data_IF_515682616829
#
_entry.id   IF_515682616829
#
_cell.length_a   1.000
_cell.length_b   1.000
_cell.length_c   1.000
_cell.angle_alpha   90.00
_cell.angle_beta   90.00
_cell.angle_gamma   90.00
#
_symmetry.space_group_name_H-M   'P 1'
#
loop_
_entity.id
_entity.type
_entity.pdbx_description
1 polymer ?
#
# COMPACT_ATOMS: atom_id res chain seq x y z
N UNK A 1 -17.64 -5.27 -16.41
CA UNK A 1 -16.88 -5.06 -15.63
C UNK A 1 -16.07 -3.39 -16.53
N UNK A 2 -16.36 -2.72 -17.34
CA UNK A 2 -16.20 -1.82 -18.11
C UNK A 2 -16.86 -0.65 -17.04
N UNK A 3 -17.87 -0.79 -17.48
CA UNK A 3 -18.89 0.26 -16.58
C UNK A 3 -18.79 0.48 -14.90
N UNK A 4 -18.76 -0.20 -14.28
CA UNK A 4 -18.05 -0.40 -12.82
C UNK A 4 -16.57 0.19 -12.51
N UNK A 5 -15.55 -0.14 -13.51
CA UNK A 5 -14.05 0.35 -13.64
C UNK A 5 -14.12 2.15 -13.55
N UNK A 6 -15.46 2.65 -14.21
CA UNK A 6 -15.61 4.00 -14.78
C UNK A 6 -15.72 4.58 -13.48
N UNK A 7 -16.78 4.08 -13.16
CA UNK A 7 -17.59 4.55 -11.48
C UNK A 7 -16.56 4.58 -10.50
N UNK A 8 -15.84 3.50 -10.44
CA UNK A 8 -14.18 3.21 -9.37
C UNK A 8 -13.35 4.40 -9.70
N UNK A 9 -12.88 4.30 -10.95
CA UNK A 9 -11.80 5.49 -11.42
C UNK A 9 -13.06 6.94 -10.77
N UNK A 10 -13.89 6.88 -11.41
CA UNK A 10 -14.28 8.48 -10.45
C UNK A 10 -13.98 9.35 -9.16
N UNK A 11 -14.62 7.51 -8.53
CA UNK A 11 -14.47 7.43 -7.07
C UNK A 11 -13.21 7.95 -6.53
N UNK A 12 -11.98 7.32 -7.05
CA UNK A 12 -11.30 7.41 -6.72
C UNK A 12 -9.92 8.41 -7.49
N UNK A 13 -10.22 9.18 -7.87
CA UNK A 13 -9.64 10.47 -8.35
C UNK A 13 -9.83 11.47 -7.14
N UNK A 14 -11.06 11.34 -6.33
CA UNK A 14 -10.76 12.58 -5.19
C UNK A 14 -10.15 11.84 -4.10
N UNK A 15 -9.65 10.68 -4.08
CA UNK A 15 -9.25 9.74 -3.14
C UNK A 15 -7.86 10.83 -2.38
N UNK A 16 -7.31 10.87 -1.11
CA UNK A 16 -6.17 11.10 -0.34
C UNK A 16 -5.02 10.23 -0.34
N UNK A 17 -4.19 9.84 -0.85
CA UNK A 17 -3.72 10.26 -2.08
C UNK A 17 -4.54 9.97 -3.37
N UNK A 18 -4.38 10.95 -4.17
CA UNK A 18 -5.43 10.15 -5.44
C UNK A 18 -4.61 8.80 -6.09
N UNK A 19 -5.87 8.09 -6.56
CA UNK A 19 -5.71 6.70 -7.01
C UNK A 19 -6.01 6.87 -8.57
N UNK A 20 -5.31 6.56 -9.27
CA UNK A 20 -5.67 6.38 -10.76
C UNK A 20 -5.42 5.13 -11.34
N UNK A 21 -6.91 5.23 -12.43
CA UNK A 21 -7.59 3.77 -12.63
C UNK A 21 -7.19 4.22 -14.25
N UNK A 22 -6.40 3.03 -15.02
CA UNK A 22 -6.17 3.47 -16.10
C UNK A 22 -6.61 2.01 -17.04
N UNK A 23 -7.06 2.26 -18.48
CA UNK A 23 -7.01 1.05 -19.04
C UNK A 23 -6.26 1.14 -20.44
N UNK A 24 -5.69 0.14 -20.64
CA UNK A 24 -4.81 -0.54 -21.56
C UNK A 24 -5.38 -0.73 -22.93
N UNK A 25 -5.93 -0.63 -24.02
CA UNK A 25 -6.25 -1.36 -25.36
C UNK A 25 -5.24 -2.20 -25.62
N UNK A 26 -5.18 -3.41 -25.53
CA UNK A 26 -4.07 -4.78 -25.99
C UNK A 26 -4.29 -5.23 -27.60
N UNK A 27 -5.29 -4.50 -28.41
CA UNK A 27 -5.74 -4.54 -29.29
C UNK A 27 -4.47 -3.64 -30.49
N UNK A 28 -4.45 -2.24 -29.79
CA UNK A 28 -3.58 -1.55 -29.91
C UNK A 28 -1.97 -1.27 -29.75
N UNK A 29 -2.30 -1.96 -27.77
CA UNK A 29 -0.81 -1.71 -27.45
C UNK A 29 -0.39 -2.91 -27.33
N UNK A 30 -0.12 -3.82 -28.02
CA UNK A 30 0.32 -5.08 -28.15
C UNK A 30 1.78 -5.15 -27.22
N UNK A 31 2.83 -4.45 -27.45
CA UNK A 31 3.75 -4.37 -26.81
C UNK A 31 3.82 -4.44 -25.36
N UNK A 32 3.42 -3.50 -25.03
CA UNK A 32 3.00 -3.60 -23.20
C UNK A 32 2.19 -4.61 -22.53
N UNK A 33 1.45 -4.42 -23.36
CA UNK A 33 0.44 -6.68 -22.97
C UNK A 33 0.97 -7.76 -22.85
N UNK A 34 2.03 -7.63 -23.54
CA UNK A 34 2.94 -8.88 -24.06
C UNK A 34 4.32 -8.82 -22.67
N UNK A 35 4.97 -7.15 -22.52
CA UNK A 35 5.59 -7.13 -21.67
C UNK A 35 5.53 -7.40 -19.85
N UNK A 36 4.08 -6.92 -19.94
CA UNK A 36 3.78 -7.33 -18.10
C UNK A 36 2.76 -8.74 -18.53
N UNK A 37 2.60 -9.98 -19.70
CA UNK A 37 2.31 -10.85 -19.87
C UNK A 37 0.62 -11.14 -19.43
N UNK A 38 -0.27 -10.31 -20.26
CA UNK A 38 -1.30 -10.05 -20.24
C UNK A 38 -1.89 -11.09 -21.15
N UNK A 39 -2.37 -12.30 -21.00
CA UNK A 39 -2.62 -13.77 -21.84
C UNK A 39 -4.22 -13.48 -21.73
N UNK A 40 -5.03 -13.06 -21.15
CA UNK A 40 -6.85 -13.20 -21.19
C UNK A 40 -7.35 -11.51 -20.53
N UNK A 41 -8.68 -11.19 -20.96
CA UNK A 41 -9.36 -10.18 -20.59
C UNK A 41 -10.56 -9.70 -19.75
N UNK A 42 -10.76 -9.28 -18.85
CA UNK A 42 -9.66 -8.19 -18.39
C UNK A 42 -9.04 -9.05 -17.57
N UNK A 43 -7.81 -8.21 -17.25
CA UNK A 43 -6.30 -8.82 -16.74
C UNK A 43 -6.21 -7.35 -15.71
N UNK A 44 -6.40 -7.19 -14.55
CA UNK A 44 -5.78 -6.28 -13.65
C UNK A 44 -4.75 -6.18 -12.39
N UNK A 45 -4.12 -4.86 -12.82
CA UNK A 45 -2.46 -5.32 -12.25
C UNK A 45 -2.66 -4.11 -11.69
N UNK A 46 -1.77 -3.56 -10.35
CA UNK A 46 -1.88 -2.79 -9.23
C UNK A 46 -0.25 -2.13 -9.62
N UNK A 47 -0.01 -1.17 -10.00
CA UNK A 47 1.26 -0.32 -10.31
C UNK A 47 1.88 0.39 -8.93
N UNK A 48 3.20 0.66 -8.31
CA UNK A 48 3.58 1.38 -7.59
C UNK A 48 4.58 1.93 -7.90
N UNK A 49 4.86 3.31 -7.89
CA UNK A 49 6.30 4.29 -8.39
C UNK A 49 6.42 3.69 -9.07
N UNK A 50 5.72 3.36 -10.44
CA UNK A 50 5.62 3.23 -11.83
C UNK A 50 6.15 1.49 -12.29
N UNK A 51 6.27 0.91 -11.27
CA UNK A 51 6.69 -0.44 -11.31
C UNK A 51 5.26 -1.29 -10.74
N UNK A 52 5.48 -2.57 -11.91
CA UNK A 52 4.20 -3.74 -11.14
C UNK A 52 4.70 -4.06 -9.85
N UNK A 53 3.53 -3.98 -9.02
CA UNK A 53 3.51 -4.45 -7.84
C UNK A 53 3.07 -5.95 -7.50
N UNK A 54 1.39 -6.34 -7.74
CA UNK A 54 0.70 -7.75 -7.83
C UNK A 54 -0.13 -7.38 -9.04
N UNK A 55 -1.23 -8.49 -8.91
CA UNK A 55 -2.11 -8.91 -9.63
C UNK A 55 -3.35 -7.90 -8.92
N UNK A 56 -4.13 -7.83 -9.24
CA UNK A 56 -5.43 -6.99 -8.49
C UNK A 56 -6.48 -8.76 -8.06
N UNK A 57 -6.59 -8.49 -7.01
CA UNK A 57 -7.27 -10.15 -6.49
C UNK A 57 -9.10 -9.60 -5.83
N UNK A 58 -8.70 -8.73 -5.75
CA UNK A 58 -10.03 -7.97 -5.43
C UNK A 58 -11.55 -8.12 -5.49
N UNK A 59 -12.60 -7.31 -5.05
CA UNK A 59 -14.07 -7.50 -5.80
C UNK A 59 -14.07 -6.65 -7.18
N UNK A 60 -14.96 -7.42 -8.31
CA UNK A 60 -15.27 -6.26 -9.57
C UNK A 60 -16.15 -5.61 -9.68
N UNK A 61 -17.24 -5.29 -8.77
CA UNK A 61 -17.85 -4.18 -8.67
C UNK A 61 -16.91 -2.63 -8.16
N UNK A 62 -17.87 -1.67 -8.72
CA UNK A 62 -17.43 -0.32 -7.85
C UNK A 62 -16.68 -0.12 -6.76
N UNK A 63 -17.60 -0.55 -5.87
CA UNK A 63 -17.48 -0.73 -4.28
C UNK A 63 -16.48 -1.24 -4.01
N UNK A 64 -16.29 -2.85 -4.79
CA UNK A 64 -15.15 -3.35 -4.16
C UNK A 64 -14.08 -2.60 -4.42
N UNK A 65 -14.04 -2.56 -6.04
CA UNK A 65 -12.32 -1.90 -6.38
C UNK A 65 -12.47 -0.45 -5.24
N UNK A 66 -13.00 0.61 -5.21
CA UNK A 66 -12.90 1.61 -4.54
C UNK A 66 -12.24 1.35 -3.40
N UNK A 67 -12.69 0.55 -2.12
CA UNK A 67 -12.41 -0.25 -1.06
C UNK A 67 -11.20 -1.03 -1.23
N UNK A 68 -10.94 -1.87 -1.50
CA UNK A 68 -9.75 -1.85 -2.08
C UNK A 68 -8.49 -1.62 -2.59
N UNK A 69 -8.53 -0.63 -3.26
CA UNK A 69 -7.69 0.42 -3.65
C UNK A 69 -7.72 1.49 -2.57
N UNK A 70 -8.67 2.31 -1.71
CA UNK A 70 -8.64 2.77 -1.07
C UNK A 70 -7.02 2.00 0.50
N UNK A 71 -7.19 1.18 0.52
CA UNK A 71 -6.85 0.01 1.50
C UNK A 71 -5.21 0.37 1.42
N UNK A 72 -4.48 0.13 -0.38
CA UNK A 72 -3.91 -0.23 -1.08
C UNK A 72 -3.44 1.04 -1.15
N UNK A 73 -3.92 2.16 -0.74
CA UNK A 73 -3.41 3.98 -1.35
C UNK A 73 -3.26 4.60 0.12
N UNK A 74 -3.75 3.70 1.55
CA UNK A 74 -3.62 4.10 3.18
C UNK A 74 -2.22 4.05 3.37
N UNK A 75 -1.36 4.43 4.32
CA UNK A 75 -0.64 4.80 5.11
C UNK A 75 0.33 3.17 4.79
N UNK A 76 1.40 3.17 4.20
CA UNK A 76 2.26 2.12 4.37
C UNK A 76 2.59 1.31 5.47
N UNK A 77 3.06 2.09 6.63
CA UNK A 77 2.83 2.30 7.87
C UNK A 77 2.40 2.47 9.08
N UNK A 78 1.47 1.75 10.00
CA UNK A 78 0.99 2.57 10.86
C UNK A 78 1.71 3.12 12.06
N UNK A 79 1.33 4.34 12.01
CA UNK A 79 1.71 5.34 13.58
C UNK A 79 1.75 4.34 15.00
N UNK A 80 2.43 4.00 15.87
CA UNK A 80 2.56 3.75 17.01
C UNK A 80 1.89 5.01 18.20
N UNK A 81 1.45 5.54 18.79
CA UNK A 81 1.16 6.88 19.87
C UNK A 81 1.46 6.46 21.01
N UNK A 82 1.35 5.11 21.50
CA UNK A 82 1.82 4.66 22.77
C UNK A 82 1.94 3.02 23.47
N UNK A 83 2.59 2.94 24.46
CA UNK A 83 3.18 1.57 25.10
C UNK A 83 2.05 0.43 24.95
N UNK A 84 0.56 1.12 24.91
CA UNK A 84 -0.23 0.26 25.19
C UNK A 84 -0.97 -0.33 23.30
N UNK A 85 -0.45 0.56 22.48
CA UNK A 85 -0.71 -0.18 21.18
C UNK A 85 0.67 -0.48 20.41
N UNK A 86 2.16 -0.20 20.99
CA UNK A 86 3.00 -0.73 20.78
C UNK A 86 3.16 -2.52 21.76
N UNK A 87 2.81 -2.74 22.66
CA UNK A 87 2.56 -3.95 23.25
C UNK A 87 1.45 -4.88 22.11
N UNK A 88 0.28 -4.12 21.86
CA UNK A 88 -0.93 -5.27 21.13
C UNK A 88 -0.22 -5.28 19.46
N UNK A 89 1.14 -4.49 19.06
CA UNK A 89 1.60 -4.60 17.48
C UNK A 89 2.19 -6.18 17.76
N UNK A 90 2.88 -5.91 19.29
CA UNK A 90 4.16 -7.22 19.41
C UNK A 90 3.42 -8.53 19.67
N UNK A 91 2.65 -8.36 20.34
CA UNK A 91 1.61 -9.88 20.75
C UNK A 91 0.94 -9.93 19.39
N UNK A 92 0.85 -9.76 18.47
CA UNK A 92 0.20 -10.26 17.61
C UNK A 92 0.65 -11.73 16.89
N UNK A 93 0.42 -12.39 15.68
CA UNK A 93 0.92 -13.37 15.31
C UNK A 93 1.27 -13.16 14.06
N UNK A 94 1.66 -11.88 13.51
CA UNK A 94 1.63 -11.63 12.19
C UNK A 94 2.87 -10.81 12.39
N UNK A 95 4.27 -11.49 11.24
CA UNK A 95 5.27 -11.09 10.93
C UNK A 95 4.83 -9.20 11.34
N UNK A 96 5.57 -8.61 11.69
CA UNK A 96 5.43 -6.72 12.23
C UNK A 96 7.14 -6.15 12.36
N UNK A 97 7.21 -5.44 11.14
CA UNK A 97 8.34 -4.50 11.22
C UNK A 97 7.80 -3.49 11.78
N UNK A 98 9.03 -2.70 12.81
CA UNK A 98 8.47 -1.75 13.44
C UNK A 98 9.97 -0.33 13.25
N UNK A 99 9.42 0.62 12.63
CA UNK A 99 10.93 1.56 12.69
C UNK A 99 10.57 2.49 14.09
N UNK A 100 12.06 3.15 14.43
CA UNK A 100 12.02 3.64 15.67
C UNK A 100 12.62 4.65 14.97
N UNK A 101 11.72 5.94 15.63
CA UNK A 101 12.51 7.51 14.72
C UNK A 101 12.49 8.50 15.79
N UNK A 102 12.94 9.53 16.48
CA UNK A 102 12.77 10.35 17.14
C UNK A 102 12.32 11.34 16.41
N UNK A 103 12.70 11.96 15.36
CA UNK A 103 12.11 12.62 14.16
C UNK A 103 11.96 12.48 13.13
N UNK A 104 11.66 13.31 12.34
CA UNK A 104 11.69 12.98 10.58
C UNK A 104 12.84 13.13 10.47
N UNK A 105 13.08 12.21 9.20
CA UNK A 105 14.38 11.84 9.01
C UNK A 105 14.94 11.10 7.70
N UNK A 106 15.43 11.27 6.94
CA UNK A 106 15.94 9.98 5.70
C UNK A 106 15.50 8.97 5.58
N UNK A 107 15.99 8.15 7.38
CA UNK A 107 15.88 6.91 7.39
C UNK A 107 14.54 6.53 7.39
N UNK A 108 13.87 7.64 7.79
CA UNK A 108 12.36 7.57 8.47
C UNK A 108 11.82 7.18 6.71
N UNK A 109 12.35 8.30 5.53
CA UNK A 109 11.39 8.39 4.65
C UNK A 109 12.24 7.31 3.77
N UNK A 110 13.38 6.17 4.11
CA UNK A 110 13.86 5.08 3.35
C UNK A 110 12.91 3.60 4.04
N UNK A 111 12.81 4.22 5.25
CA UNK A 111 12.00 2.86 5.73
C UNK A 111 10.24 2.61 5.15
N UNK A 112 9.73 4.15 4.98
CA UNK A 112 8.42 4.25 4.32
C UNK A 112 8.28 3.71 3.20
N UNK A 113 9.37 4.54 1.97
CA UNK A 113 9.70 3.52 0.80
C UNK A 113 9.40 2.34 0.98
N UNK A 114 10.20 1.47 1.69
CA UNK A 114 10.62 -0.24 1.83
C UNK A 114 9.22 -0.47 2.39
N UNK A 115 8.21 0.21 3.27
CA UNK A 115 7.00 -0.07 3.90
C UNK A 115 6.13 -0.31 2.76
N UNK A 116 6.44 1.02 1.55
CA UNK A 116 5.12 0.92 0.71
C UNK A 116 5.53 -0.25 -0.50
N UNK A 117 6.73 -0.97 -0.40
CA UNK A 117 7.25 -2.13 -1.60
C UNK A 117 6.91 -3.30 -0.77
N UNK A 118 6.73 -3.35 0.68
CA UNK A 118 7.09 -5.27 1.03
C UNK A 118 5.38 -5.21 1.96
N UNK A 119 4.68 -4.14 1.97
CA UNK A 119 2.88 -4.18 2.80
C UNK A 119 2.50 -5.08 2.21
N UNK A 120 2.77 -6.09 1.43
CA UNK A 120 2.09 -6.97 0.61
C UNK A 120 2.63 -8.24 1.63
N UNK A 121 3.79 -8.06 1.61
CA UNK A 121 4.43 -9.43 2.60
C UNK A 121 4.67 -9.63 3.85
N UNK A 122 4.73 -7.89 4.90
CA UNK A 122 4.73 -7.40 5.85
C UNK A 122 3.78 -6.34 6.26
N UNK A 123 3.58 -6.51 7.51
CA UNK A 123 3.11 -5.44 8.23
C UNK A 123 4.06 -4.37 8.98
N UNK A 124 3.73 -3.21 8.65
CA UNK A 124 4.95 -2.49 9.01
C UNK A 124 4.15 -0.94 9.97
N UNK A 125 4.80 -0.70 10.55
CA UNK A 125 4.67 0.36 11.91
C UNK A 125 5.24 1.35 12.25
N UNK A 126 5.74 2.03 12.50
CA UNK A 126 6.58 2.92 13.24
C UNK A 126 6.27 3.88 14.42
N UNK A 127 7.41 4.57 14.97
CA UNK A 127 6.59 5.33 16.37
C UNK A 127 8.11 6.21 16.49
N UNK A 128 7.45 7.21 17.39
CA UNK A 128 8.04 8.47 16.97
C UNK A 128 7.93 8.94 18.59
N UNK A 129 6.79 7.72 19.18
CA UNK A 129 6.80 7.86 21.25
C UNK A 129 7.83 7.81 21.96
N UNK A 130 8.45 9.07 22.69
CA UNK A 130 9.62 8.79 23.42
C UNK A 130 9.19 7.44 24.25
N UNK A 131 8.08 7.42 24.73
CA UNK A 131 7.66 6.42 26.40
C UNK A 131 7.43 4.93 25.54
N UNK A 132 7.61 4.66 23.97
CA UNK A 132 7.68 3.66 23.24
C UNK A 132 9.24 3.74 23.33
N UNK A 133 10.06 4.31 22.84
CA UNK A 133 11.57 4.54 22.01
C UNK A 133 12.67 4.10 23.51
N UNK A 134 11.83 4.68 24.68
CA UNK A 134 12.73 4.07 25.87
C UNK A 134 12.45 2.51 26.64
N UNK A 135 11.21 2.32 26.26
CA UNK A 135 10.89 0.83 26.60
C UNK A 135 11.64 -0.18 25.98
N UNK A 136 11.71 0.13 24.39
CA UNK A 136 12.52 -0.87 23.55
C UNK A 136 14.21 -0.38 23.44
N UNK A 137 14.73 0.31 24.52
CA UNK A 137 15.76 0.42 25.07
C UNK A 137 16.74 1.05 23.95
N UNK A 138 16.06 2.26 22.80
CA UNK A 138 16.73 3.18 21.69
C UNK A 138 16.87 4.36 22.80
N UNK A 139 18.30 3.96 22.56
CA UNK A 139 19.17 4.76 23.16
C UNK A 139 20.28 5.31 21.59
N UNK A 140 20.01 6.76 20.86
CA UNK A 140 21.00 7.59 19.62
C UNK A 140 22.59 8.09 20.34
#
# INVERSE_FOLDING_TARGET
>A
MAPEFDKASTKLKSNDPPVALIKVDCTVEKSTCDKYGVKGFPTLKIFRFGSEAQAYEGPRDADGIVKYMRGQAGPSAREIKSINEFKKAISGDENIVIGFFENESKLKDSFLKVADTERDRFQFAYTSDRSVLKETGYNE
#
